data_IF_832791687148
#
_entry.id   IF_832791687148
#
_cell.length_a   1.000
_cell.length_b   1.000
_cell.length_c   1.000
_cell.angle_alpha   90.00
_cell.angle_beta   90.00
_cell.angle_gamma   90.00
#
_symmetry.space_group_name_H-M   'P 1'
#
loop_
_entity.id
_entity.type
_entity.pdbx_description
1 polymer ?
#
# COMPACT_ATOMS: atom_id res chain seq x y z
N UNK A 1 -5.64 -2.20 -25.45
CA UNK A 1 -6.26 -2.77 -24.34
C UNK A 1 -7.16 -1.92 -24.25
N UNK A 2 -8.27 -2.99 -23.79
CA UNK A 2 -9.69 -2.26 -23.62
C UNK A 2 -9.35 -2.05 -21.82
N UNK A 3 -10.70 -1.51 -21.42
CA UNK A 3 -11.22 -0.75 -20.28
C UNK A 3 -12.22 -0.47 -19.51
N UNK A 4 -12.73 -1.08 -19.13
CA UNK A 4 -13.93 -1.79 -18.49
C UNK A 4 -14.74 -1.30 -16.62
N UNK A 5 -15.85 -1.07 -16.25
CA UNK A 5 -16.12 -0.49 -14.89
C UNK A 5 -16.92 -1.45 -14.46
N UNK A 6 -17.08 -1.99 -13.03
CA UNK A 6 -18.94 -2.56 -12.95
C UNK A 6 -18.70 -1.93 -11.29
N UNK A 7 -20.07 -2.09 -11.17
CA UNK A 7 -20.90 -1.93 -9.74
C UNK A 7 -20.96 -3.17 -9.25
N UNK A 8 -20.99 -4.46 -9.91
CA UNK A 8 -21.16 -5.80 -9.70
C UNK A 8 -20.07 -6.96 -9.78
N UNK A 9 -21.06 -7.71 -9.29
CA UNK A 9 -19.55 -8.89 -9.11
C UNK A 9 -20.37 -9.97 -10.39
N UNK A 10 -21.07 -9.07 -11.40
CA UNK A 10 -21.21 -10.00 -12.65
C UNK A 10 -20.16 -9.18 -13.62
N UNK A 11 -18.71 -9.09 -13.71
CA UNK A 11 -18.33 -8.76 -14.63
C UNK A 11 -18.21 -9.59 -15.52
N UNK A 12 -18.44 -9.03 -16.83
CA UNK A 12 -18.46 -9.84 -17.96
C UNK A 12 -17.28 -10.42 -18.32
N UNK A 13 -17.37 -11.54 -19.12
CA UNK A 13 -16.32 -12.46 -19.75
C UNK A 13 -15.91 -11.72 -21.10
N UNK A 14 -15.91 -11.07 -21.31
CA UNK A 14 -15.14 -9.62 -22.13
C UNK A 14 -13.42 -9.88 -22.07
N UNK A 15 -13.07 -10.04 -22.89
CA UNK A 15 -11.44 -10.14 -22.46
C UNK A 15 -10.93 -8.38 -22.29
N UNK A 16 -9.94 -7.99 -21.29
CA UNK A 16 -9.56 -6.50 -21.05
C UNK A 16 -9.19 -6.44 -19.32
N UNK A 17 -9.05 -5.25 -19.15
CA UNK A 17 -8.91 -4.79 -17.76
C UNK A 17 -10.39 -4.28 -16.54
N UNK A 18 -10.74 -4.98 -16.22
CA UNK A 18 -12.36 -4.40 -15.40
C UNK A 18 -11.62 -4.32 -14.44
N UNK A 19 -12.33 -2.63 -13.86
CA UNK A 19 -11.96 -2.24 -12.52
C UNK A 19 -13.63 -2.40 -12.01
N UNK A 20 -13.40 -2.52 -10.65
CA UNK A 20 -14.19 -3.32 -9.94
C UNK A 20 -14.58 -2.48 -8.82
N UNK A 21 -15.71 -2.13 -8.38
CA UNK A 21 -15.80 -0.92 -7.46
C UNK A 21 -15.35 -2.26 -5.82
N UNK A 22 -14.09 -1.47 -5.21
CA UNK A 22 -13.97 -2.55 -4.02
C UNK A 22 -14.93 -3.14 -2.99
N UNK A 23 -15.67 -2.63 -2.86
CA UNK A 23 -16.93 -3.56 -1.62
C UNK A 23 -17.28 -4.65 -2.12
N UNK A 24 -17.38 -4.94 -3.58
CA UNK A 24 -18.39 -5.64 -4.25
C UNK A 24 -17.61 -6.99 -3.70
N UNK A 25 -16.45 -7.59 -4.08
CA UNK A 25 -15.86 -8.45 -3.16
C UNK A 25 -15.41 -9.11 -1.58
N UNK A 26 -15.32 -8.01 -1.33
CA UNK A 26 -15.90 -8.01 0.47
C UNK A 26 -16.68 -7.73 1.02
N UNK A 27 -16.96 -8.09 2.60
CA UNK A 27 -18.17 -7.67 3.31
C UNK A 27 -18.56 -6.73 3.54
N UNK A 28 -17.83 -5.70 2.81
CA UNK A 28 -18.54 -4.25 3.11
C UNK A 28 -19.42 -3.83 2.49
N UNK A 29 -20.62 -2.98 2.78
CA UNK A 29 -21.76 -2.79 2.65
C UNK A 29 -22.05 -1.20 1.53
N UNK A 30 -20.12 -0.60 1.57
CA UNK A 30 -20.08 0.58 0.81
C UNK A 30 -18.80 0.64 0.61
N UNK A 31 -18.54 1.42 -0.47
CA UNK A 31 -17.57 1.57 -1.08
C UNK A 31 -16.27 1.97 -0.05
N UNK A 32 -14.79 1.85 -0.21
CA UNK A 32 -14.09 3.00 0.81
C UNK A 32 -14.19 4.38 0.20
N UNK A 33 -14.50 5.07 1.39
CA UNK A 33 -14.42 6.60 1.53
C UNK A 33 -12.95 6.67 1.56
N UNK A 34 -12.15 7.76 0.98
CA UNK A 34 -10.87 8.08 1.31
C UNK A 34 -10.96 9.83 1.78
N UNK A 35 -11.78 10.02 2.57
CA UNK A 35 -12.07 11.75 2.99
C UNK A 35 -13.03 12.23 1.73
N UNK A 36 -13.99 11.37 1.70
CA UNK A 36 -15.00 11.99 1.25
C UNK A 36 -14.40 11.86 -0.53
N UNK A 37 -13.84 11.14 -1.24
CA UNK A 37 -13.65 10.05 -2.19
C UNK A 37 -13.84 8.61 -2.29
N UNK A 38 -14.30 8.39 -3.35
CA UNK A 38 -14.33 7.34 -3.79
C UNK A 38 -13.92 6.97 -5.10
N UNK A 39 -12.51 6.12 -4.94
CA UNK A 39 -11.51 6.37 -5.76
C UNK A 39 -10.67 4.93 -5.89
N UNK A 40 -11.48 3.71 -4.82
CA UNK A 40 -10.73 2.53 -4.84
C UNK A 40 -11.22 1.73 -5.67
N UNK A 41 -10.45 0.80 -6.74
CA UNK A 41 -11.09 -0.30 -7.07
C UNK A 41 -10.12 -1.73 -7.31
N UNK A 42 -10.71 -2.42 -7.32
CA UNK A 42 -9.84 -3.79 -8.16
C UNK A 42 -9.86 -4.07 -9.22
N UNK A 43 -8.88 -4.43 -9.56
CA UNK A 43 -8.47 -4.71 -11.10
C UNK A 43 -8.46 -6.20 -11.28
N UNK A 44 -8.68 -6.60 -12.54
CA UNK A 44 -9.28 -7.97 -12.47
C UNK A 44 -8.83 -7.97 -14.29
N UNK A 45 -8.39 -8.56 -14.66
CA UNK A 45 -7.55 -9.00 -15.83
C UNK A 45 -8.43 -10.79 -16.27
N UNK A 46 -9.00 -10.40 -17.87
CA UNK A 46 -10.17 -11.34 -18.39
C UNK A 46 -8.81 -11.48 -19.99
N UNK A 47 -8.44 -12.98 -19.58
CA UNK A 47 -7.14 -12.84 -21.06
C UNK A 47 -7.26 -14.86 -21.38
N UNK A 48 -7.67 -14.97 -22.14
CA UNK A 48 -8.12 -16.75 -22.67
C UNK A 48 -9.28 -17.24 -21.63
N UNK A 49 -10.03 -16.80 -22.00
CA UNK A 49 -11.08 -17.15 -20.21
C UNK A 49 -10.94 -17.53 -19.19
N UNK A 50 -9.57 -16.61 -18.80
CA UNK A 50 -9.29 -16.77 -17.27
C UNK A 50 -9.09 -15.53 -16.59
N UNK A 51 -9.66 -15.13 -15.19
CA UNK A 51 -10.11 -14.34 -14.53
C UNK A 51 -8.85 -14.35 -13.64
N UNK A 52 -7.71 -13.53 -13.75
CA UNK A 52 -6.60 -13.26 -13.27
C UNK A 52 -7.08 -11.85 -12.39
N UNK A 53 -7.04 -11.90 -11.07
CA UNK A 53 -6.71 -10.29 -9.60
C UNK A 53 -5.07 -9.84 -9.94
N UNK A 54 -5.28 -8.94 -10.44
CA UNK A 54 -4.27 -8.04 -10.82
C UNK A 54 -3.63 -7.19 -9.19
N UNK A 55 -4.93 -6.67 -8.02
CA UNK A 55 -4.60 -6.21 -7.08
C UNK A 55 -5.46 -4.94 -6.68
N UNK A 56 -5.93 -3.90 -5.60
CA UNK A 56 -6.01 -2.71 -6.15
C UNK A 56 -5.52 -1.47 -6.60
N UNK A 57 -6.27 -0.80 -7.09
CA UNK A 57 -5.66 0.43 -7.70
C UNK A 57 -6.60 1.44 -6.96
N UNK A 58 -6.48 2.76 -7.00
CA UNK A 58 -6.55 4.36 -6.58
C UNK A 58 -7.25 5.14 -8.27
N UNK A 59 -8.07 5.47 -8.97
CA UNK A 59 -8.42 5.92 -9.62
C UNK A 59 -9.20 7.42 -9.27
N UNK A 60 -8.12 8.44 -9.51
CA UNK A 60 -9.12 9.71 -9.48
C UNK A 60 -9.10 10.87 -10.41
N UNK A 61 -10.09 10.50 -10.78
CA UNK A 61 -10.91 12.05 -11.81
C UNK A 61 -10.63 13.33 -11.23
N UNK A 62 -9.80 14.34 -11.80
CA UNK A 62 -9.93 15.54 -11.40
C UNK A 62 -11.63 16.43 -11.34
N UNK A 63 -11.21 17.17 -9.96
CA UNK A 63 -12.54 17.71 -9.90
C UNK A 63 -13.93 17.17 -9.55
N UNK A 64 -14.08 15.27 -8.92
CA UNK A 64 -14.59 14.48 -9.04
C UNK A 64 -14.55 14.00 -7.46
N UNK A 65 -15.38 13.85 -6.78
CA UNK A 65 -15.34 13.18 -5.63
C UNK A 65 -15.49 11.79 -5.31
N UNK A 66 -16.20 11.07 -6.52
CA UNK A 66 -17.09 9.43 -6.88
C UNK A 66 -16.42 9.01 -8.68
N UNK A 67 -15.71 8.78 -8.55
CA UNK A 67 -14.87 8.52 -9.79
C UNK A 67 -15.42 6.64 -10.48
N UNK A 68 -16.24 6.51 -9.65
CA UNK A 68 -17.04 5.18 -9.75
C UNK A 68 -18.44 5.63 -10.70
N UNK A 69 -19.17 7.03 -10.25
CA UNK A 69 -20.64 7.57 -10.79
C UNK A 69 -20.08 8.31 -12.15
N UNK A 70 -18.72 8.65 -12.09
CA UNK A 70 -18.07 9.38 -13.15
C UNK A 70 -18.22 8.21 -14.73
N UNK A 71 -17.55 6.99 -13.97
CA UNK A 71 -17.34 5.98 -14.82
C UNK A 71 -18.80 5.33 -15.66
N UNK A 72 -20.03 5.46 -14.64
CA UNK A 72 -20.97 5.36 -14.95
C UNK A 72 -21.88 6.07 -15.73
N UNK A 73 -21.85 7.57 -15.63
CA UNK A 73 -22.39 8.42 -16.05
C UNK A 73 -21.87 8.87 -17.88
N UNK A 74 -20.41 8.68 -17.78
CA UNK A 74 -20.13 8.92 -19.33
C UNK A 74 -19.44 7.74 -19.86
N UNK A 75 -19.20 6.81 -19.08
CA UNK A 75 -19.32 5.59 -19.76
C UNK A 75 -20.00 4.56 -20.94
N UNK A 76 -19.85 3.98 -21.78
CA UNK A 76 -20.81 3.58 -22.61
C UNK A 76 -21.16 1.98 -22.33
N UNK A 77 -22.06 2.12 -22.12
CA UNK A 77 -22.98 0.72 -21.47
C UNK A 77 -22.69 -0.13 -22.06
N UNK A 78 -22.26 -1.53 -22.10
CA UNK A 78 -22.40 -2.91 -22.98
C UNK A 78 -23.81 -3.40 -22.86
N UNK A 79 -24.14 -3.63 -23.64
CA UNK A 79 -25.07 -4.41 -23.82
C UNK A 79 -25.56 -5.72 -23.41
N UNK A 80 -26.69 -6.16 -22.64
CA UNK A 80 -26.72 -6.72 -21.59
C UNK A 80 -25.85 -7.12 -20.53
N UNK A 81 -25.39 -6.06 -20.03
CA UNK A 81 -24.48 -6.03 -18.96
C UNK A 81 -24.91 -5.21 -18.06
N UNK A 82 -23.92 -5.43 -16.73
CA UNK A 82 -24.16 -4.07 -15.99
C UNK A 82 -22.61 -3.71 -15.88
N UNK A 83 -21.76 -3.53 -17.71
CA UNK A 83 -20.41 -3.08 -16.78
C UNK A 83 -20.43 -2.07 -18.03
N UNK A 84 -19.63 -0.92 -17.64
CA UNK A 84 -19.35 0.28 -18.96
C UNK A 84 -17.80 0.40 -19.28
N UNK A 85 -17.89 0.38 -20.31
CA UNK A 85 -16.58 0.43 -21.73
C UNK A 85 -15.87 2.27 -21.33
N UNK A 86 -14.61 2.04 -20.42
CA UNK A 86 -14.27 3.14 -19.94
C UNK A 86 -12.85 3.98 -21.03
N UNK A 87 -12.87 3.08 -21.41
CA UNK A 87 -10.89 3.16 -22.25
C UNK A 87 -11.12 4.83 -23.22
N UNK A 88 -12.41 5.04 -23.32
CA UNK A 88 -11.64 6.64 -23.87
C UNK A 88 -12.14 7.14 -22.84
N UNK A 89 -12.51 7.65 -21.64
CA UNK A 89 -12.52 7.99 -20.56
C UNK A 89 -10.87 8.02 -20.01
N UNK A 90 -10.02 7.91 -20.04
CA UNK A 90 -9.10 7.08 -19.17
C UNK A 90 -7.86 8.39 -20.29
N UNK A 91 -7.62 9.33 -19.89
CA UNK A 91 -7.16 10.39 -20.37
C UNK A 91 -6.04 11.11 -19.48
N UNK A 92 -4.92 11.03 -19.31
CA UNK A 92 -4.03 11.67 -18.03
C UNK A 92 -3.89 12.99 -17.75
N UNK A 93 -4.23 13.26 -18.72
CA UNK A 93 -5.05 15.35 -18.64
C UNK A 93 -6.53 15.25 -17.15
N UNK A 94 -7.17 13.82 -17.37
CA UNK A 94 -8.36 13.76 -16.64
C UNK A 94 -8.45 12.99 -15.69
N UNK A 95 -7.23 12.15 -15.23
CA UNK A 95 -7.18 10.64 -14.47
C UNK A 95 -6.06 10.36 -14.07
N UNK A 96 -6.09 10.10 -12.69
CA UNK A 96 -4.42 9.55 -12.81
C UNK A 96 -4.80 8.42 -11.87
N UNK A 97 -4.70 7.49 -11.94
CA UNK A 97 -4.22 6.35 -10.91
C UNK A 97 -2.72 5.68 -10.24
N UNK A 98 -2.66 5.11 -9.36
CA UNK A 98 -1.69 4.27 -8.50
C UNK A 98 -1.87 3.01 -8.02
N UNK A 99 -1.20 1.93 -7.91
CA UNK A 99 -1.55 0.90 -7.02
C UNK A 99 -1.07 1.27 -5.91
N UNK A 100 -2.04 0.21 -4.96
CA UNK A 100 -2.27 0.21 -3.46
C UNK A 100 -1.14 -0.11 -2.74
N UNK A 101 -0.36 -1.28 -3.73
CA UNK A 101 0.60 -1.92 -3.21
C UNK A 101 1.72 -2.26 -4.22
N UNK A 102 2.68 -2.76 -4.23
CA UNK A 102 3.80 -3.21 -4.80
C UNK A 102 3.74 -4.61 -5.85
N UNK A 103 2.57 -4.93 -4.90
CA UNK A 103 2.52 -6.30 -5.35
C UNK A 103 1.39 -6.40 -6.65
N UNK A 104 0.71 -5.21 -6.83
CA UNK A 104 -0.15 -5.00 -8.08
C UNK A 104 0.92 -4.56 -9.21
N UNK A 105 2.03 -4.10 -9.08
CA UNK A 105 3.00 -3.87 -10.19
C UNK A 105 3.77 -4.91 -10.70
N UNK A 106 4.08 -6.07 -9.46
CA UNK A 106 4.31 -7.14 -9.43
C UNK A 106 3.80 -8.20 -9.96
N UNK A 107 2.40 -8.33 -9.86
CA UNK A 107 1.15 -9.04 -10.89
C UNK A 107 1.07 -8.58 -12.27
N UNK A 108 1.29 -7.38 -13.04
CA UNK A 108 1.46 -6.89 -13.69
C UNK A 108 2.27 -7.84 -14.39
N UNK A 109 3.57 -7.13 -13.71
CA UNK A 109 5.00 -7.94 -14.57
C UNK A 109 4.39 -9.41 -14.92
N UNK A 110 4.24 -10.07 -13.67
CA UNK A 110 3.96 -11.74 -14.12
C UNK A 110 2.70 -11.65 -15.06
N UNK A 111 1.52 -11.05 -15.45
CA UNK A 111 0.11 -11.34 -16.11
C UNK A 111 0.68 -10.79 -17.42
N UNK A 112 2.03 -10.01 -17.68
CA UNK A 112 2.20 -9.24 -19.34
C UNK A 112 3.18 -9.11 -19.79
N UNK A 113 3.51 -9.44 -21.08
CA UNK A 113 4.81 -8.74 -21.52
C UNK A 113 5.30 -7.22 -21.04
N UNK A 114 6.09 -6.99 -21.68
CA UNK A 114 6.56 -5.55 -21.05
C UNK A 114 6.15 -4.47 -21.98
N UNK A 115 5.73 -5.08 -23.02
CA UNK A 115 4.61 -3.91 -24.20
C UNK A 115 3.35 -3.99 -23.46
N UNK A 116 2.92 -5.33 -23.22
CA UNK A 116 1.82 -5.21 -22.43
C UNK A 116 1.27 -4.36 -20.97
N UNK A 117 2.37 -4.81 -20.39
CA UNK A 117 2.59 -4.02 -18.87
C UNK A 117 2.94 -2.76 -19.54
N UNK A 118 3.65 -2.03 -20.41
CA UNK A 118 3.75 -0.89 -20.92
C UNK A 118 2.30 0.33 -21.46
N UNK A 119 1.52 -1.01 -22.36
CA UNK A 119 0.07 -0.06 -22.78
C UNK A 119 -0.77 -0.52 -21.63
N UNK A 120 -0.67 -1.26 -20.44
CA UNK A 120 -1.53 -1.12 -19.25
C UNK A 120 -1.63 -0.06 -18.44
N UNK A 121 -0.10 0.28 -18.04
CA UNK A 121 0.26 1.38 -17.13
C UNK A 121 -0.33 2.53 -17.87
N UNK A 122 0.37 2.96 -19.29
CA UNK A 122 -0.33 4.02 -20.08
C UNK A 122 -1.65 4.31 -19.80
N UNK A 123 -2.83 2.78 -20.27
CA UNK A 123 -4.25 3.05 -20.47
C UNK A 123 -4.87 3.36 -19.47
N UNK A 124 -3.96 3.01 -18.08
CA UNK A 124 -4.86 2.91 -16.80
C UNK A 124 -4.33 4.46 -15.57
N UNK A 125 -3.49 5.01 -16.85
CA UNK A 125 -3.11 6.63 -16.58
C UNK A 125 -1.88 6.50 -14.74
N UNK A 126 -1.47 5.38 -15.24
CA UNK A 126 -0.59 5.18 -13.97
C UNK A 126 0.52 6.57 -13.49
N UNK A 127 0.14 7.13 -12.45
CA UNK A 127 1.32 8.49 -12.06
C UNK A 127 2.57 8.17 -12.02
N UNK A 128 3.11 7.05 -12.48
CA UNK A 128 4.17 6.47 -11.84
C UNK A 128 5.16 6.69 -13.73
N UNK A 129 4.24 6.31 -14.52
CA UNK A 129 4.18 6.09 -15.36
C UNK A 129 4.16 7.81 -16.77
N UNK A 130 3.24 8.51 -16.39
CA UNK A 130 3.14 10.06 -16.31
C UNK A 130 3.83 10.92 -15.30
N UNK A 131 4.82 10.40 -14.60
CA UNK A 131 5.75 11.38 -13.91
C UNK A 131 6.29 12.64 -13.83
N UNK A 132 6.29 13.08 -15.41
CA UNK A 132 6.28 14.29 -15.82
C UNK A 132 4.81 15.10 -15.48
N UNK A 133 4.04 14.55 -15.20
CA UNK A 133 2.69 15.88 -14.85
C UNK A 133 2.43 15.31 -13.30
N UNK A 134 3.41 14.95 -12.27
CA UNK A 134 3.24 14.97 -11.22
C UNK A 134 3.03 16.19 -10.31
N UNK A 135 3.62 17.40 -10.58
CA UNK A 135 3.23 18.50 -10.30
C UNK A 135 1.80 19.26 -10.25
N UNK A 136 1.12 18.81 -11.76
CA UNK A 136 0.29 19.12 -11.94
C UNK A 136 -1.15 18.14 -11.41
N UNK A 137 -0.58 16.85 -11.29
CA UNK A 137 -1.80 16.28 -10.18
C UNK A 137 -1.70 16.64 -8.69
N UNK A 138 -0.62 17.18 -8.21
CA UNK A 138 -0.66 17.85 -6.83
C UNK A 138 -1.37 18.97 -6.35
N UNK A 139 -1.85 19.34 -7.22
CA UNK A 139 -3.26 20.72 -7.66
C UNK A 139 -4.40 19.98 -7.40
N UNK A 140 -4.66 19.00 -7.96
CA UNK A 140 -5.77 18.22 -7.91
C UNK A 140 -6.40 17.67 -6.80
N UNK A 141 -7.53 18.51 -6.76
CA UNK A 141 -8.25 17.95 -4.97
C UNK A 141 -8.88 16.60 -5.21
N UNK A 142 -8.18 16.27 -3.80
CA UNK A 142 -8.31 14.49 -3.62
C UNK A 142 -6.38 14.07 -3.96
N UNK A 143 -6.08 14.46 -4.76
CA UNK A 143 -4.34 13.57 -5.11
C UNK A 143 -3.64 13.53 -3.62
N UNK A 144 -3.31 14.44 -2.89
CA UNK A 144 -2.75 14.06 -1.51
C UNK A 144 -3.46 13.48 -0.77
N UNK A 145 -4.87 13.56 -0.18
CA UNK A 145 -5.54 12.97 0.46
C UNK A 145 -6.14 11.69 0.15
N UNK A 146 -5.99 10.81 -0.99
CA UNK A 146 -6.22 9.75 -1.36
C UNK A 146 -4.68 8.89 -2.04
N UNK A 147 -4.40 9.81 -3.11
CA UNK A 147 -3.09 8.85 -4.27
C UNK A 147 -2.02 8.59 -2.84
N UNK A 148 -1.94 9.60 -2.57
CA UNK A 148 -0.57 10.05 -1.29
C UNK A 148 -1.15 10.31 -0.39
N UNK A 149 -2.00 9.10 -0.08
CA UNK A 149 -2.23 9.20 2.02
C UNK A 149 -1.55 8.11 2.18
N UNK A 150 -0.55 7.13 1.70
CA UNK A 150 0.50 6.73 2.59
C UNK A 150 1.37 7.30 3.09
N UNK A 151 1.69 8.47 1.95
CA UNK A 151 2.98 9.19 2.04
C UNK A 151 3.99 8.60 1.38
N UNK A 152 5.15 8.38 1.89
CA UNK A 152 6.40 8.35 1.34
C UNK A 152 6.13 6.52 0.58
N UNK A 153 5.66 5.71 1.38
CA UNK A 153 5.40 4.64 0.43
C UNK A 153 4.61 4.85 -1.04
N UNK A 154 3.48 6.04 -1.11
CA UNK A 154 2.79 6.02 -2.05
C UNK A 154 3.65 6.69 -2.86
N UNK A 155 4.75 7.67 -2.53
CA UNK A 155 5.59 8.29 -3.61
C UNK A 155 6.79 7.46 -4.21
N UNK A 156 6.71 6.05 -3.73
CA UNK A 156 8.17 5.27 -3.67
C UNK A 156 7.35 4.47 -4.64
N UNK A 157 6.10 3.91 -4.75
CA UNK A 157 5.18 3.63 -5.76
C UNK A 157 4.81 4.12 -7.20
N UNK A 158 4.69 5.80 -6.64
CA UNK A 158 4.92 6.36 -8.00
C UNK A 158 6.59 6.32 -8.75
N UNK A 159 7.54 6.42 -7.91
CA UNK A 159 9.38 6.24 -8.61
C UNK A 159 9.02 4.84 -9.17
N UNK A 160 9.30 3.78 -8.47
CA UNK A 160 9.62 2.29 -8.45
C UNK A 160 8.23 1.32 -9.11
N UNK A 161 7.02 1.64 -9.12
CA UNK A 161 6.22 1.22 -9.46
C UNK A 161 6.05 0.86 -10.92
N UNK A 162 6.12 1.96 -11.97
CA UNK A 162 6.04 1.29 -12.91
C UNK A 162 7.80 0.49 -13.87
N UNK A 163 8.70 0.72 -13.39
CA UNK A 163 9.58 0.20 -13.34
C UNK A 163 9.98 -1.12 -13.13
N UNK A 164 8.98 -1.49 -11.48
CA UNK A 164 8.76 -3.00 -11.40
C UNK A 164 7.75 -3.73 -12.51
N UNK A 165 6.66 -3.04 -12.85
CA UNK A 165 5.79 -3.69 -13.67
C UNK A 165 6.50 -4.22 -15.27
N UNK A 166 7.63 -3.29 -15.66
CA UNK A 166 8.36 -3.30 -17.07
C UNK A 166 9.42 -4.46 -16.74
N UNK A 167 9.35 -5.03 -15.19
CA UNK A 167 10.64 -5.83 -15.38
C UNK A 167 12.17 -5.47 -14.99
N UNK A 168 12.39 -3.69 -15.27
CA UNK A 168 13.61 -2.98 -15.11
C UNK A 168 14.16 -2.34 -13.88
N UNK A 169 13.36 -2.91 -12.59
CA UNK A 169 13.47 -2.62 -11.58
C UNK A 169 14.65 -3.08 -10.64
N UNK A 170 15.59 -2.55 -10.44
CA UNK A 170 16.71 -3.15 -9.73
C UNK A 170 16.85 -2.11 -8.39
N UNK A 171 16.69 -3.36 -7.21
CA UNK A 171 17.05 -2.88 -6.12
C UNK A 171 18.33 -1.76 -6.13
N UNK A 172 18.28 -0.46 -5.35
CA UNK A 172 19.63 0.18 -4.92
C UNK A 172 20.38 -0.88 -4.18
N UNK A 173 21.72 -0.89 -4.56
CA UNK A 173 23.07 -1.78 -4.18
C UNK A 173 23.07 -1.07 -2.91
N UNK A 174 23.47 -0.34 -2.34
CA UNK A 174 23.66 0.46 -1.54
C UNK A 174 22.70 1.89 -0.75
N UNK A 175 22.35 1.41 0.47
CA UNK A 175 21.28 2.03 1.17
C UNK A 175 21.95 2.51 2.73
N UNK A 176 21.80 4.31 2.27
CA UNK A 176 22.32 4.68 3.70
C UNK A 176 20.78 5.57 4.45
N UNK A 177 20.35 4.99 5.71
CA UNK A 177 19.69 5.66 6.02
C UNK A 177 20.32 7.09 7.40
N UNK A 178 19.93 8.05 7.36
CA UNK A 178 20.76 8.99 8.73
C UNK A 178 19.65 9.32 8.62
N UNK A 179 19.10 9.04 10.60
CA UNK A 179 18.60 9.95 11.30
C UNK A 179 18.97 10.68 12.04
N UNK A 180 18.50 12.20 12.04
CA UNK A 180 18.85 13.32 12.49
C UNK A 180 17.52 13.95 13.57
N UNK A 181 16.85 13.37 13.58
CA UNK A 181 15.53 13.74 14.13
C UNK A 181 15.38 13.56 15.52
N UNK A 182 16.28 12.42 16.24
CA UNK A 182 16.12 12.03 17.51
C UNK A 182 16.10 12.65 18.29
N UNK A 183 15.13 13.34 19.64
CA UNK A 183 14.99 13.93 20.59
C UNK A 183 16.70 14.01 21.67
N UNK A 184 16.69 15.01 22.10
CA UNK A 184 17.82 15.22 23.26
C UNK A 184 19.16 15.30 22.73
N UNK A 185 20.19 14.35 23.50
CA UNK A 185 21.71 14.51 22.94
C UNK A 185 22.21 13.52 22.51
N UNK A 186 21.24 12.63 21.02
CA UNK A 186 21.58 11.65 20.43
C UNK A 186 22.10 12.45 19.52
N UNK A 187 23.09 12.12 18.86
CA UNK A 187 23.84 12.43 17.84
C UNK A 187 23.02 11.44 16.12
N UNK A 188 23.69 11.75 15.20
CA UNK A 188 22.81 11.66 13.90
C UNK A 188 23.31 9.84 13.89
N UNK A 189 21.97 9.14 13.99
CA UNK A 189 22.68 7.64 13.41
C UNK A 189 22.61 7.12 11.96
N UNK A 190 23.30 6.50 11.74
CA UNK A 190 23.33 6.00 10.40
C UNK A 190 23.06 4.43 10.39
N UNK A 191 22.62 3.93 9.35
CA UNK A 191 22.04 2.80 9.09
C UNK A 191 22.65 2.39 7.64
N UNK A 192 23.29 1.66 7.60
CA UNK A 192 24.04 1.20 6.28
C UNK A 192 23.75 0.17 6.01
N UNK A 193 22.99 -0.58 4.37
CA UNK A 193 22.79 -1.54 3.82
C UNK A 193 23.36 -1.20 2.60
N UNK A 194 24.19 -2.71 2.35
CA UNK A 194 24.96 -2.87 1.24
C UNK A 194 24.74 -4.14 0.45
N UNK A 195 23.96 -3.91 -0.36
CA UNK A 195 23.54 -5.51 -1.39
C UNK A 195 24.50 -6.25 -1.95
N UNK A 196 25.93 -5.31 -2.71
CA UNK A 196 26.82 -5.72 -3.27
C UNK A 196 27.73 -6.52 -2.60
N UNK A 197 28.25 -6.84 -1.39
CA UNK A 197 28.90 -7.49 -0.72
C UNK A 197 28.68 -8.81 -0.88
N UNK A 198 29.47 -9.57 -1.32
CA UNK A 198 29.47 -10.86 -1.47
C UNK A 198 30.05 -11.82 -0.05
N UNK A 199 30.89 -11.01 0.74
CA UNK A 199 30.93 -11.69 2.23
C UNK A 199 30.53 -11.16 3.18
N UNK A 200 30.17 -11.71 4.32
CA UNK A 200 29.68 -11.28 5.25
C UNK A 200 28.60 -10.77 5.31
N UNK A 201 28.17 -10.23 6.85
CA UNK A 201 26.72 -9.53 6.48
C UNK A 201 26.37 -8.38 6.17
N UNK A 202 25.55 -8.19 4.69
CA UNK A 202 25.46 -6.92 4.02
C UNK A 202 24.12 -6.01 4.28
N UNK A 203 23.29 -6.40 5.13
CA UNK A 203 22.17 -5.89 5.79
C UNK A 203 22.17 -6.05 7.22
N UNK A 204 22.81 -6.30 7.94
CA UNK A 204 22.93 -6.07 9.45
C UNK A 204 23.60 -4.97 9.81
N UNK A 205 22.67 -4.18 10.65
CA UNK A 205 23.01 -2.88 11.42
C UNK A 205 22.93 -3.80 13.26
N UNK A 206 23.78 -3.15 13.92
CA UNK A 206 23.74 -4.26 15.39
C UNK A 206 23.59 -2.88 16.11
N UNK A 207 23.14 -2.35 17.14
CA UNK A 207 23.31 -1.26 17.98
C UNK A 207 23.33 -1.76 19.46
N UNK A 208 25.01 -1.70 20.10
CA UNK A 208 25.28 -1.65 21.07
C UNK A 208 25.57 -0.69 22.14
N UNK A 209 25.37 -0.91 23.56
CA UNK A 209 25.04 -0.16 24.38
C UNK A 209 24.80 -0.24 25.94
N UNK A 210 25.40 0.05 26.79
CA UNK A 210 24.73 -0.12 27.97
C UNK A 210 22.99 -0.36 28.17
N UNK A 211 22.51 -0.44 29.18
CA UNK A 211 21.35 -0.66 29.97
C UNK A 211 20.55 0.86 30.15
N UNK A 212 19.89 1.48 29.55
CA UNK A 212 18.81 2.83 30.00
C UNK A 212 19.63 3.82 28.91
N UNK A 213 20.78 3.48 27.76
CA UNK A 213 21.46 4.63 26.74
C UNK A 213 20.64 5.11 25.34
N UNK A 214 19.06 4.25 25.81
CA UNK A 214 18.16 4.91 24.55
C UNK A 214 17.83 3.68 23.53
N UNK A 215 18.22 2.67 23.08
CA UNK A 215 18.72 1.55 22.09
C UNK A 215 17.08 1.80 21.90
N UNK A 216 16.11 1.08 22.76
CA UNK A 216 14.90 0.62 22.15
C UNK A 216 14.17 2.06 21.56
N UNK A 217 14.40 3.14 22.07
CA UNK A 217 14.18 4.91 22.04
C UNK A 217 14.49 4.63 20.41
N UNK A 218 15.13 4.64 20.13
CA UNK A 218 16.06 4.87 18.90
C UNK A 218 15.53 3.72 17.84
N UNK A 219 15.05 2.72 17.95
CA UNK A 219 14.00 1.65 17.22
C UNK A 219 12.94 2.03 17.04
N UNK A 220 12.15 2.26 18.24
CA UNK A 220 10.89 3.05 18.18
C UNK A 220 10.77 4.52 17.51
N UNK A 221 11.57 5.02 16.91
CA UNK A 221 11.91 6.25 16.50
C UNK A 221 11.87 6.04 14.64
N UNK A 222 12.78 5.41 14.48
CA UNK A 222 12.84 4.26 13.50
C UNK A 222 11.49 4.43 13.28
N UNK A 223 10.51 3.14 13.77
CA UNK A 223 9.18 2.45 13.57
C UNK A 223 8.53 3.77 13.37
N UNK A 224 8.15 4.67 14.08
CA UNK A 224 7.21 5.75 13.96
C UNK A 224 8.15 6.89 12.54
N UNK A 225 9.21 7.08 12.48
CA UNK A 225 9.33 7.24 10.98
C UNK A 225 8.54 6.29 9.64
N UNK A 226 9.09 4.89 10.07
CA UNK A 226 8.76 4.02 8.35
C UNK A 226 7.68 4.01 8.57
N UNK A 227 6.62 3.89 9.60
CA UNK A 227 5.32 3.98 9.14
C UNK A 227 4.50 5.46 9.25
N UNK A 228 4.82 6.37 9.09
CA UNK A 228 4.25 7.81 9.23
C UNK A 228 3.84 8.70 10.03
N UNK A 229 3.89 7.46 11.22
CA UNK A 229 3.39 8.70 12.76
C UNK A 229 4.41 10.03 12.80
N UNK A 230 5.25 9.65 12.57
CA UNK A 230 6.37 11.25 12.95
C UNK A 230 6.76 11.10 11.27
N UNK A 231 6.71 12.80 10.67
CA UNK A 231 7.17 12.89 9.35
C UNK A 231 8.93 13.46 10.21
N UNK A 232 9.49 12.72 8.81
CA UNK A 232 10.83 12.97 8.71
C UNK A 232 11.15 13.78 7.81
N UNK A 233 12.25 14.65 7.70
CA UNK A 233 12.86 15.20 6.55
C UNK A 233 13.54 14.57 5.73
N UNK A 234 14.07 13.38 6.12
CA UNK A 234 14.51 12.65 5.04
C UNK A 234 13.57 11.51 4.17
N UNK A 235 14.43 11.18 2.43
CA UNK A 235 13.56 10.62 2.17
C UNK A 235 14.59 9.26 2.14
N UNK A 236 13.14 8.85 2.90
CA UNK A 236 13.66 7.24 3.43
C UNK A 236 13.46 6.15 2.04
N UNK A 237 14.28 4.86 2.02
CA UNK A 237 14.40 3.79 0.94
C UNK A 237 12.58 3.41 1.02
N UNK A 238 12.03 2.79 -0.09
CA UNK A 238 11.32 2.14 0.01
C UNK A 238 11.35 1.25 0.85
N UNK A 239 9.89 0.72 1.82
CA UNK A 239 10.43 -0.65 2.47
C UNK A 239 9.51 -1.82 1.95
N UNK A 240 9.23 -2.77 1.60
CA UNK A 240 8.22 -3.65 1.16
C UNK A 240 6.97 -3.76 2.69
N UNK A 241 7.95 -3.76 4.36
CA UNK A 241 7.07 -4.63 5.40
C UNK A 241 8.10 -3.95 6.24
N UNK A 242 7.57 -3.47 7.38
CA UNK A 242 8.94 -3.43 8.16
C UNK A 242 8.35 -4.51 9.72
N UNK A 243 9.22 -4.99 9.75
CA UNK A 243 8.47 -5.97 11.12
C UNK A 243 9.21 -5.81 12.23
N UNK A 244 8.64 -5.46 13.26
CA UNK A 244 9.46 -4.83 14.74
C UNK A 244 8.92 -6.66 15.43
N UNK A 245 10.09 -7.38 15.83
CA UNK A 245 10.10 -8.05 17.12
C UNK A 245 11.08 -7.80 18.81
N UNK A 246 10.15 -7.87 19.12
CA UNK A 246 10.45 -7.68 20.62
C UNK A 246 9.56 -8.47 21.79
N UNK A 247 11.05 -9.18 22.52
CA UNK A 247 10.46 -10.39 23.33
C UNK A 247 11.35 -10.00 24.90
N UNK A 248 11.09 -8.06 25.10
CA UNK A 248 11.40 -8.17 26.77
C UNK A 248 9.72 -7.37 26.76
N UNK A 249 9.38 -7.82 27.76
CA UNK A 249 8.45 -7.47 28.75
C UNK A 249 8.46 -6.14 28.89
N UNK A 250 9.61 -5.35 29.16
CA UNK A 250 9.58 -3.95 29.58
C UNK A 250 9.65 -3.14 28.21
N UNK A 251 9.84 -3.63 27.44
CA UNK A 251 9.72 -2.51 25.96
C UNK A 251 8.30 -2.72 25.20
N UNK A 252 7.78 -1.21 25.23
CA UNK A 252 6.92 -0.53 24.64
C UNK A 252 6.66 -0.61 23.01
N UNK A 253 7.03 -1.24 22.06
CA UNK A 253 6.72 -1.48 20.56
C UNK A 253 5.32 -0.95 20.38
N UNK A 254 5.06 -0.28 19.12
CA UNK A 254 3.68 -0.65 19.01
C UNK A 254 2.98 -1.72 18.50
N UNK A 255 2.23 -2.07 19.13
CA UNK A 255 1.22 -3.15 18.11
C UNK A 255 0.57 -2.68 17.09
N UNK A 256 0.40 -3.59 15.94
CA UNK A 256 -0.43 -3.70 15.04
C UNK A 256 -1.79 -2.54 15.04
N UNK A 257 -2.46 -2.55 16.32
CA UNK A 257 -3.49 -1.87 16.88
C UNK A 257 -3.61 -0.42 17.15
N UNK A 258 -1.99 -0.20 18.02
CA UNK A 258 -1.21 0.94 18.33
C UNK A 258 -1.22 1.97 17.01
N UNK A 259 -0.84 1.19 16.01
CA UNK A 259 -0.15 1.98 14.82
C UNK A 259 -1.12 2.29 14.03
N UNK A 260 -2.25 1.36 13.94
CA UNK A 260 -3.10 1.85 13.34
C UNK A 260 -4.12 2.93 13.96
N UNK A 261 -3.92 3.21 14.97
CA UNK A 261 -4.85 4.05 16.20
C UNK A 261 -3.73 5.40 15.53
N UNK A 262 -2.83 5.49 16.19
CA UNK A 262 -1.96 6.28 15.87
C UNK A 262 -1.95 7.44 14.83
N UNK A 263 -2.02 6.46 13.66
CA UNK A 263 -1.66 6.67 11.74
C UNK A 263 -3.53 7.41 11.87
N UNK A 264 -4.26 6.32 12.10
CA UNK A 264 -5.57 7.47 12.32
C UNK A 264 -6.28 8.53 12.75
N UNK A 265 -5.73 8.97 14.42
CA UNK A 265 -5.59 10.31 14.65
C UNK A 265 -4.81 11.38 14.22
N UNK A 266 -3.88 11.15 13.45
CA UNK A 266 -2.70 11.85 12.59
C UNK A 266 -3.98 12.52 11.02
N UNK A 267 -4.84 11.15 11.09
CA UNK A 267 -5.64 11.50 9.42
C UNK A 267 -7.16 12.15 9.45
N UNK A 268 -7.35 11.88 11.08
CA UNK A 268 -8.69 12.57 11.22
C UNK A 268 -8.24 14.57 12.16
N UNK A 269 -9.38 15.14 11.24
CA UNK A 269 -9.16 16.59 11.32
C UNK A 269 -9.56 16.59 13.48
N UNK A 270 -8.73 17.91 14.14
CA UNK A 270 -9.26 18.23 15.25
C UNK A 270 -10.57 18.43 15.24
N UNK A 271 -11.80 17.49 15.60
CA UNK A 271 -13.21 17.93 15.86
C UNK A 271 -14.03 16.68 15.74
N UNK A 272 -13.72 15.63 14.99
CA UNK A 272 -14.08 14.55 14.68
C UNK A 272 -13.73 13.49 15.54
N UNK A 273 -14.77 13.20 16.91
CA UNK A 273 -14.20 11.97 17.67
C UNK A 273 -14.41 10.38 17.07
N UNK A 274 -13.02 10.24 17.21
CA UNK A 274 -12.72 8.69 16.71
C UNK A 274 -14.04 7.95 16.89
N UNK A 275 -14.81 7.84 15.85
CA UNK A 275 -15.89 6.42 15.80
C UNK A 275 -14.44 4.98 15.97
N UNK A 276 -14.63 4.45 16.71
CA UNK A 276 -14.19 3.60 16.61
C UNK A 276 -14.30 3.12 15.14
N UNK A 277 -13.02 2.29 14.33
CA UNK A 277 -13.32 1.63 13.02
C UNK A 277 -13.56 0.39 13.20
N UNK A 278 -14.12 0.11 12.08
CA UNK A 278 -14.72 -1.01 12.30
C UNK A 278 -13.10 -1.92 12.44
N UNK A 279 -13.20 -3.23 12.51
CA UNK A 279 -12.15 -3.86 12.62
C UNK A 279 -11.31 -4.28 11.19
N UNK A 280 -12.16 -4.46 10.33
CA UNK A 280 -11.56 -4.10 8.51
C UNK A 280 -11.21 -2.87 7.79
N UNK A 281 -11.50 -2.35 8.48
CA UNK A 281 -10.58 -0.52 8.04
C UNK A 281 -9.53 -0.30 9.31
N UNK A 282 -9.50 -0.98 9.81
CA UNK A 282 -8.18 -0.82 11.07
C UNK A 282 -7.15 -2.00 10.21
N UNK A 283 -7.61 -3.07 9.72
CA UNK A 283 -6.96 -4.37 9.09
C UNK A 283 -6.26 -3.52 7.60
N UNK A 284 -7.18 -2.76 6.71
CA UNK A 284 -6.94 -2.04 5.77
C UNK A 284 -5.87 -1.33 6.25
N UNK A 285 -5.89 -0.32 7.09
CA UNK A 285 -4.41 0.53 7.23
C UNK A 285 -3.04 -0.27 8.03
N UNK A 286 -3.29 -1.19 8.32
CA UNK A 286 -1.99 -1.78 8.31
C UNK A 286 -1.30 -2.46 7.21
N UNK A 287 -2.60 -2.74 5.85
CA UNK A 287 -2.33 -3.77 5.17
C UNK A 287 -1.33 -2.69 3.99
N UNK A 288 -1.86 -0.97 4.35
CA UNK A 288 -1.17 -0.40 3.66
C UNK A 288 0.24 0.28 4.52
N UNK A 289 0.58 0.31 5.33
CA UNK A 289 1.66 0.77 6.02
C UNK A 289 2.42 -0.30 6.22
N UNK A 290 2.10 -2.02 5.90
CA UNK A 290 2.67 -3.24 6.05
C UNK A 290 3.28 -3.22 7.19
N UNK A 291 3.18 -2.71 8.25
CA UNK A 291 3.85 -2.85 9.97
C UNK A 291 3.15 -4.44 10.49
N UNK A 292 4.16 -5.11 10.54
CA UNK A 292 3.72 -6.00 11.78
C UNK A 292 4.42 -6.07 13.17
N UNK A 293 3.79 -6.28 13.96
CA UNK A 293 4.60 -6.79 15.73
C UNK A 293 4.46 -8.72 15.96
N UNK A 294 5.99 -8.48 16.34
CA UNK A 294 6.14 -9.78 16.69
C UNK A 294 6.96 -9.72 18.15
N UNK A 295 6.08 -9.98 18.98
CA UNK A 295 6.09 -10.31 20.53
C UNK A 295 5.09 -10.58 21.56
N UNK A 296 5.26 -10.12 23.11
CA UNK A 296 4.88 -11.04 24.24
C UNK A 296 2.92 -10.06 24.03
N UNK A 297 2.94 -9.19 23.63
CA UNK A 297 1.86 -8.13 23.69
C UNK A 297 0.69 -8.88 22.62
N UNK A 298 -0.58 -9.04 23.02
CA UNK A 298 -1.84 -9.53 21.87
C UNK A 298 -2.25 -8.44 21.41
N UNK A 299 -3.08 -8.99 20.66
CA UNK A 299 -4.15 -8.06 20.32
C UNK A 299 -5.36 -7.28 20.85
N UNK A 300 -5.13 -7.37 22.24
CA UNK A 300 -5.72 -6.51 23.16
C UNK A 300 -4.50 -5.62 23.63
N UNK A 301 -3.17 -5.40 23.26
CA UNK A 301 -2.33 -5.07 23.88
C UNK A 301 -1.73 -5.26 25.41
N UNK A 302 -2.37 -6.90 26.03
CA UNK A 302 -1.64 -7.58 26.63
C UNK A 302 -0.76 -8.34 26.72
N UNK A 303 0.12 -8.00 27.82
CA UNK A 303 1.21 -9.25 27.79
C UNK A 303 0.77 -10.39 28.19
N UNK A 304 1.19 -11.38 27.11
CA UNK A 304 0.76 -13.18 26.98
C UNK A 304 2.14 -13.44 26.37
N UNK A 305 2.43 -14.43 27.28
CA UNK A 305 3.88 -14.99 27.08
C UNK A 305 3.66 -16.76 25.70
N UNK A 306 1.88 -16.63 25.77
CA UNK A 306 1.70 -17.48 24.87
C UNK A 306 1.69 -17.43 23.62
N UNK A 307 1.61 -15.81 23.21
CA UNK A 307 1.15 -15.42 21.85
C UNK A 307 1.76 -15.66 20.92
N UNK A 308 3.31 -15.14 21.26
CA UNK A 308 3.80 -15.63 20.36
C UNK A 308 3.89 -17.07 19.32
N UNK A 309 3.75 -18.11 20.07
CA UNK A 309 3.30 -19.28 19.22
C UNK A 309 2.08 -19.13 18.56
N UNK A 310 0.99 -18.54 19.46
CA UNK A 310 -0.53 -18.32 18.78
C UNK A 310 -0.15 -17.53 17.37
N UNK A 311 0.61 -16.50 17.72
CA UNK A 311 0.75 -15.72 16.13
C UNK A 311 1.47 -16.50 15.03
N UNK A 312 2.68 -16.94 15.45
CA UNK A 312 3.47 -17.68 14.65
C UNK A 312 2.42 -19.26 13.63
N UNK A 313 1.97 -19.88 14.67
CA UNK A 313 1.01 -20.56 14.23
C UNK A 313 -0.48 -20.51 13.04
N UNK A 314 -0.39 -19.39 13.54
CA UNK A 314 -1.58 -18.44 12.70
C UNK A 314 -1.28 -18.18 11.40
N UNK A 315 0.06 -17.62 11.24
CA UNK A 315 0.68 -17.11 10.01
C UNK A 315 1.00 -18.22 9.32
N UNK A 316 1.81 -19.01 9.77
CA UNK A 316 1.85 -20.49 9.14
C UNK A 316 0.42 -20.89 8.80
N UNK A 317 -0.62 -21.31 9.19
CA UNK A 317 -1.80 -21.63 9.09
C UNK A 317 -2.70 -20.93 7.48
N UNK A 318 -2.41 -19.86 8.15
CA UNK A 318 -2.88 -18.46 6.75
C UNK A 318 -1.58 -18.61 5.20
N UNK A 319 -0.17 -18.88 5.33
CA UNK A 319 0.72 -18.89 4.34
C UNK A 319 0.39 -20.15 3.75
N UNK A 320 -0.17 -21.40 4.15
CA UNK A 320 -0.82 -22.79 4.06
C UNK A 320 -2.09 -22.34 2.97
N UNK A 321 -2.89 -21.74 3.46
CA UNK A 321 -4.55 -21.56 3.11
C UNK A 321 -4.25 -20.96 1.80
N UNK A 322 -3.24 -19.91 1.69
CA UNK A 322 -3.19 -18.89 0.78
C UNK A 322 -2.24 -19.80 -1.18
N UNK A 323 -1.29 -20.60 -0.60
CA UNK A 323 -0.99 -21.94 -1.19
C UNK A 323 -1.96 -22.37 -1.55
N UNK A 324 -2.99 -22.94 -1.01
CA UNK A 324 -3.73 -23.91 -1.24
C UNK A 324 -4.24 -23.58 -2.65
N UNK A 325 -4.90 -22.59 -2.76
CA UNK A 325 -5.51 -21.39 -3.38
C UNK A 325 -4.79 -21.11 -4.87
N UNK A 326 -3.60 -21.07 -4.94
CA UNK A 326 -3.10 -20.65 -6.37
C UNK A 326 -2.54 -21.97 -6.99
N UNK A 327 -3.18 -23.73 -6.39
CA UNK A 327 -2.64 -24.62 -6.92
C UNK A 327 -3.79 -25.28 -7.70
N UNK A 328 -4.82 -24.64 -7.88
CA UNK A 328 -6.35 -24.51 -8.86
C UNK A 328 -6.39 -24.06 -9.71
#
# INVERSE_FOLDING_TARGET
MEFYFSKTKAVTDIPGIHLVQDNIWNKHKAPWDDFGFIVTFQVLLIKDQKLLALGEIKVLANSIHDTSTFFVASGALIPETKSYKISSLLDPERIVSLGTSVEHYQKVRNSFSSEEAETYLLGICDAGYFYGNYDAYRVWAGFESTLLRDGQPAEARIKKGFSIALGNYSPEEKISISIDTLPGSFETIEFNFDNSRTVGSNNLNLIIGANGVGKSHILKHVTELVTGIIEGKEKWPYFHKLVVVAYSPFEKFYTDNEISEALLKKQTPEGLRSRQLPPAQKKRLLKVNKYSYIGFRNESDKFNLDWPKEHSARSVLKIMSHDQNNWW
#
